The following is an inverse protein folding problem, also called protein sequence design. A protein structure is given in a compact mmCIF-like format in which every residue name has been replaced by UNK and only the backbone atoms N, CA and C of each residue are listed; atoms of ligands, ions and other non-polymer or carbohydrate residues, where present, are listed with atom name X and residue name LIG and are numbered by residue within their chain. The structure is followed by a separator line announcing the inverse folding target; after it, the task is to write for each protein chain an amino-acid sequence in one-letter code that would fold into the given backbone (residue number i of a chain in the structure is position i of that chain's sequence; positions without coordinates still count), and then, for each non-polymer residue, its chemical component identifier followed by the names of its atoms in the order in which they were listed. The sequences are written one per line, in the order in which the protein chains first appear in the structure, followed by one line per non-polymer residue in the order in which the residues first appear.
data_IF_090985405827
#
_entry.id   IF_090985405827
#
_cell.length_a   1.000
_cell.length_b   1.000
_cell.length_c   1.000
_cell.angle_alpha   90.00
_cell.angle_beta   90.00
_cell.angle_gamma   90.00
#
_symmetry.space_group_name_H-M   'P 1'
#
loop_
_entity.id
_entity.type
_entity.pdbx_description
1 polymer ?
#
# COMPACT_ATOMS: atom_id res chain seq x y z
N UNK A 1 -20.50 0.36 -9.99
CA UNK A 1 -19.92 -0.83 -8.76
C UNK A 1 -21.48 -0.22 -7.80
N UNK A 2 -22.57 0.03 -8.26
CA UNK A 2 -23.45 -0.04 -7.53
C UNK A 2 -24.64 -0.59 -8.04
N UNK A 3 -24.57 -1.25 -8.98
CA UNK A 3 -25.29 -2.58 -9.62
C UNK A 3 -25.17 -3.83 -8.79
N UNK A 4 -23.72 -3.90 -8.70
CA UNK A 4 -23.45 -5.44 -7.95
C UNK A 4 -23.56 -5.23 -6.07
N UNK A 5 -23.61 -4.09 -5.57
CA UNK A 5 -24.11 -3.78 -4.45
C UNK A 5 -25.35 -3.94 -3.80
N UNK A 6 -25.94 -2.87 -5.00
CA UNK A 6 -27.50 -3.30 -4.82
C UNK A 6 -27.94 -4.86 -4.92
N UNK A 7 -27.25 -5.81 -5.98
CA UNK A 7 -27.27 -6.95 -5.86
C UNK A 7 -27.07 -7.92 -5.03
N UNK A 8 -26.44 -7.21 -3.86
CA UNK A 8 -25.40 -7.84 -2.59
C UNK A 8 -24.25 -8.93 -3.01
N UNK A 9 -23.90 -8.81 -4.03
CA UNK A 9 -22.92 -9.33 -4.52
C UNK A 9 -21.67 -8.63 -4.00
N UNK A 10 -21.31 -7.84 -3.50
CA UNK A 10 -20.35 -6.81 -2.93
C UNK A 10 -21.05 -6.18 -2.16
N UNK A 11 -20.04 -5.98 -0.75
CA UNK A 11 -20.55 -4.92 0.19
C UNK A 11 -19.94 -3.23 0.13
N UNK A 12 -18.76 -3.65 -0.60
CA UNK A 12 -18.12 -2.10 -0.95
C UNK A 12 -17.00 -2.00 -2.16
N UNK A 13 -17.06 -1.12 -2.88
CA UNK A 13 -16.01 -1.10 -3.65
C UNK A 13 -14.70 -0.11 -3.48
N UNK A 14 -13.59 -0.23 -4.27
CA UNK A 14 -12.28 0.86 -3.86
C UNK A 14 -11.38 0.92 -5.12
N UNK A 15 -10.76 1.40 -5.58
CA UNK A 15 -10.06 1.56 -6.46
C UNK A 15 -8.24 0.86 -6.22
N UNK A 16 -7.83 0.64 -7.09
CA UNK A 16 -6.55 0.09 -7.38
C UNK A 16 -5.83 1.10 -8.27
N UNK A 17 -4.37 1.74 -7.77
CA UNK A 17 -3.26 2.29 -9.06
C UNK A 17 -4.13 3.85 -9.50
N UNK A 18 -5.27 4.30 -8.75
CA UNK A 18 -5.64 5.24 -9.30
C UNK A 18 -5.22 6.23 -9.11
N UNK A 19 -4.96 7.90 -9.33
CA UNK A 19 -4.16 8.82 -8.97
C UNK A 19 -4.97 9.61 -7.94
N UNK A 20 -5.01 10.48 -7.23
CA UNK A 20 -5.51 11.69 -6.17
C UNK A 20 -6.61 12.02 -7.03
N UNK A 21 -6.31 12.49 -8.17
CA UNK A 21 -7.58 13.41 -8.93
C UNK A 21 -8.62 12.20 -9.22
N UNK A 22 -7.89 11.24 -9.66
CA UNK A 22 -8.94 10.18 -10.31
C UNK A 22 -9.83 9.78 -9.26
N UNK A 23 -9.58 9.80 -7.55
CA UNK A 23 -10.41 8.99 -6.97
C UNK A 23 -11.45 10.20 -6.34
N UNK A 24 -10.40 11.34 -6.24
CA UNK A 24 -11.44 12.70 -6.27
C UNK A 24 -12.73 12.67 -6.81
N UNK A 25 -12.40 12.64 -8.64
CA UNK A 25 -13.38 12.70 -9.59
C UNK A 25 -14.16 11.81 -9.61
N UNK A 26 -13.94 10.34 -9.42
CA UNK A 26 -15.22 9.05 -8.95
C UNK A 26 -15.73 9.51 -7.96
N UNK A 27 -15.67 10.04 -6.85
CA UNK A 27 -16.09 10.45 -5.79
C UNK A 27 -17.36 11.83 -5.88
N UNK A 28 -16.56 12.57 -6.82
CA UNK A 28 -17.52 13.99 -6.98
C UNK A 28 -18.48 12.95 -7.93
N UNK A 29 -18.26 12.45 -8.69
CA UNK A 29 -19.45 11.77 -9.88
C UNK A 29 -20.23 10.91 -9.10
N UNK A 30 -20.13 9.96 -8.25
CA UNK A 30 -20.43 9.23 -7.36
C UNK A 30 -21.81 9.93 -6.87
N UNK A 31 -21.31 11.11 -5.98
CA UNK A 31 -22.39 12.00 -5.60
C UNK A 31 -23.46 12.69 -6.53
N UNK A 32 -22.87 13.41 -7.20
CA UNK A 32 -23.76 13.67 -8.06
C UNK A 32 -24.94 13.04 -9.20
N UNK A 33 -24.10 11.76 -8.75
CA UNK A 33 -25.76 10.75 -9.43
C UNK A 33 -25.94 9.42 -8.03
N UNK A 34 -26.32 9.64 -6.98
CA UNK A 34 -26.28 9.52 -5.80
C UNK A 34 -25.82 7.82 -5.84
N UNK A 35 -24.65 7.72 -6.13
CA UNK A 35 -24.16 6.21 -5.98
C UNK A 35 -23.35 6.34 -4.95
N UNK A 36 -23.06 4.94 -4.46
CA UNK A 36 -21.86 4.46 -3.32
C UNK A 36 -20.14 5.13 -3.78
N UNK A 37 -19.58 5.83 -3.35
CA UNK A 37 -18.37 6.30 -3.20
C UNK A 37 -17.22 4.94 -3.49
N UNK A 38 -16.74 4.73 -3.58
CA UNK A 38 -15.33 4.30 -3.23
C UNK A 38 -14.69 4.34 -1.76
N UNK A 39 -14.16 3.00 -1.22
CA UNK A 39 -14.20 3.84 0.15
C UNK A 39 -12.43 3.19 0.76
N UNK A 40 -11.94 3.00 -0.57
CA UNK A 40 -10.61 2.46 -0.47
C UNK A 40 -9.57 2.60 -1.86
N UNK A 41 -8.55 2.72 -1.24
CA UNK A 41 -7.52 2.91 -2.37
C UNK A 41 -6.28 1.47 -2.25
N UNK A 42 -6.10 0.85 -2.99
CA UNK A 42 -4.92 -0.10 -3.12
C UNK A 42 -4.10 0.11 -3.90
N UNK A 43 -3.03 1.22 -2.94
CA UNK A 43 -1.86 1.66 -3.74
C UNK A 43 -0.54 0.46 -3.39
N UNK A 44 0.81 0.87 -4.32
CA UNK A 44 1.98 0.11 -3.89
C UNK A 44 2.85 0.93 -2.97
N UNK A 45 3.09 0.62 -1.63
CA UNK A 45 3.26 1.26 -0.71
C UNK A 45 4.62 0.68 0.11
N UNK A 46 5.61 0.64 0.00
CA UNK A 46 7.19 0.53 0.90
C UNK A 46 7.85 1.46 0.83
N UNK A 47 9.22 0.70 1.97
CA UNK A 47 10.18 1.67 2.23
C UNK A 47 11.12 2.40 0.70
N UNK A 48 10.88 1.62 -0.16
CA UNK A 48 11.85 2.03 -1.81
C UNK A 48 10.72 2.77 -2.35
N UNK A 49 9.39 2.49 -2.77
CA UNK A 49 8.53 3.10 -3.30
C UNK A 49 7.27 3.79 -2.08
N UNK A 50 7.48 5.16 -2.46
CA UNK A 50 6.70 5.89 -1.47
C UNK A 50 6.06 7.09 -2.38
N UNK A 51 6.31 7.83 -3.32
CA UNK A 51 6.20 8.74 -4.28
C UNK A 51 4.31 8.76 -4.66
N UNK A 52 3.97 7.54 -4.31
CA UNK A 52 2.41 7.44 -5.17
C UNK A 52 1.82 8.35 -4.47
N UNK A 53 2.12 8.89 -3.51
CA UNK A 53 1.15 8.95 -2.16
C UNK A 53 0.97 10.74 -2.61
N UNK A 54 2.08 11.12 -2.88
CA UNK A 54 2.16 12.69 -2.92
C UNK A 54 2.39 13.72 -4.51
N UNK A 55 1.90 12.92 -5.24
CA UNK A 55 2.05 13.72 -6.89
C UNK A 55 1.19 13.51 -7.39
N UNK A 56 0.18 14.70 -7.51
CA UNK A 56 -0.92 15.45 -8.16
C UNK A 56 -0.74 15.17 -9.65
N UNK A 57 0.25 14.94 -10.61
CA UNK A 57 1.12 15.07 -11.71
C UNK A 57 0.65 14.07 -12.77
N UNK A 58 0.27 14.12 -13.18
CA UNK A 58 0.36 13.22 -14.75
C UNK A 58 1.72 13.56 -15.52
N UNK A 59 2.86 13.28 -15.14
CA UNK A 59 3.90 13.05 -16.15
C UNK A 59 4.37 11.70 -15.60
N UNK A 60 4.77 11.87 -17.47
CA UNK A 60 4.95 10.59 -18.20
C UNK A 60 5.77 9.25 -17.16
N UNK A 61 5.36 8.13 -17.40
CA UNK A 61 5.77 6.58 -16.75
C UNK A 61 7.71 6.69 -16.99
N UNK A 62 8.45 7.58 -16.89
CA UNK A 62 9.85 7.62 -17.26
C UNK A 62 10.83 8.33 -15.51
N UNK A 63 10.26 7.79 -14.82
CA UNK A 63 10.65 7.73 -13.66
C UNK A 63 11.40 7.15 -13.24
N UNK A 64 12.61 6.85 -13.24
CA UNK A 64 13.79 5.78 -12.86
C UNK A 64 12.84 4.12 -11.91
N UNK A 65 12.84 3.92 -12.46
CA UNK A 65 12.00 2.18 -11.80
C UNK A 65 13.56 1.73 -11.71
N UNK A 66 14.28 1.74 -10.08
CA UNK A 66 15.03 1.28 -9.82
C UNK A 66 15.36 0.19 -10.48
N UNK A 67 16.71 -0.25 -10.69
CA UNK A 67 16.85 -1.49 -11.32
C UNK A 67 16.68 -2.43 -10.12
N UNK A 68 16.63 -3.57 -10.61
CA UNK A 68 16.23 -4.59 -9.30
C UNK A 68 17.83 -4.54 -8.12
N UNK A 69 19.28 -4.64 -9.04
CA UNK A 69 19.91 -4.11 -8.49
C UNK A 69 20.33 -3.18 -7.29
N UNK A 70 19.67 -1.82 -8.11
CA UNK A 70 19.69 -0.76 -6.87
C UNK A 70 18.53 -0.97 -5.61
N UNK A 71 17.71 -1.52 -5.87
CA UNK A 71 16.47 -1.83 -4.66
C UNK A 71 17.31 -2.58 -3.78
N UNK A 72 18.23 -4.03 -4.03
CA UNK A 72 18.94 -4.30 -3.55
C UNK A 72 19.81 -3.79 -2.71
N UNK A 73 20.37 -2.84 -2.95
CA UNK A 73 21.99 -1.95 -2.47
C UNK A 73 20.86 -1.22 -1.45
N UNK A 74 19.78 -0.62 -1.53
CA UNK A 74 19.10 0.16 -0.81
C UNK A 74 18.58 -0.44 0.31
N UNK A 75 17.93 -1.70 -0.09
CA UNK A 75 17.57 -2.69 1.16
C UNK A 75 18.92 -2.90 1.95
N UNK A 76 19.84 -3.20 1.53
CA UNK A 76 21.10 -3.38 2.27
C UNK A 76 21.68 -2.19 3.13
N UNK A 77 21.36 -1.15 2.70
CA UNK A 77 21.37 -0.03 3.97
C UNK A 77 20.64 -0.15 5.31
N UNK A 78 19.53 -0.86 5.07
CA UNK A 78 18.48 -1.32 6.13
C UNK A 78 18.65 -2.31 7.04
N UNK A 79 19.28 -3.42 6.49
CA UNK A 79 19.74 -4.34 7.75
C UNK A 79 20.78 -4.03 8.79
N UNK A 80 21.26 -2.98 9.55
CA UNK A 80 22.00 -2.84 10.59
C UNK A 80 20.92 -2.11 11.42
N UNK A 81 19.47 -1.46 10.49
CA UNK A 81 18.82 -1.12 11.69
C UNK A 81 17.52 -2.23 12.09
N UNK A 82 17.08 -2.88 10.99
CA UNK A 82 16.43 -4.03 12.01
C UNK A 82 16.85 -5.27 12.61
N UNK A 83 19.03 -5.38 11.98
CA UNK A 83 19.43 -6.11 13.38
C UNK A 83 19.43 -5.51 14.62
N UNK A 84 19.41 -4.24 14.76
CA UNK A 84 19.31 -3.49 15.76
C UNK A 84 17.98 -3.43 16.58
N UNK A 85 17.10 -3.38 15.85
CA UNK A 85 15.76 -3.86 16.16
C UNK A 85 15.37 -5.46 16.78
N UNK A 86 16.54 -6.27 16.28
CA UNK A 86 15.71 -7.67 16.57
C UNK A 86 15.02 -8.51 15.61
N UNK A 87 14.70 -7.71 14.57
CA UNK A 87 13.15 -8.22 13.90
C UNK A 87 13.79 -8.47 12.39
N UNK A 88 13.19 -9.05 12.15
CA UNK A 88 13.89 -9.55 10.47
C UNK A 88 13.46 -8.61 9.59
N UNK A 89 13.83 -8.37 8.35
CA UNK A 89 13.90 -7.09 7.52
C UNK A 89 12.07 -7.28 6.95
N UNK A 90 11.56 -8.03 6.79
CA UNK A 90 10.32 -8.07 6.19
C UNK A 90 9.36 -7.94 7.48
N UNK A 91 9.49 -8.38 8.65
CA UNK A 91 8.57 -7.39 9.62
C UNK A 91 9.27 -6.33 9.73
N UNK A 92 10.52 -5.56 10.12
CA UNK A 92 10.60 -4.48 9.36
C UNK A 92 9.98 -3.17 8.50
N UNK A 93 10.36 -4.12 7.43
CA UNK A 93 9.43 -3.16 6.50
C UNK A 93 8.26 -3.02 6.39
N UNK A 94 7.39 -4.15 6.84
CA UNK A 94 5.71 -4.07 7.09
C UNK A 94 5.56 -3.25 8.30
N UNK A 95 6.40 -3.13 9.89
CA UNK A 95 5.75 -1.81 10.50
C UNK A 95 6.46 -0.85 10.33
N UNK A 96 7.38 -0.58 9.46
CA UNK A 96 7.19 0.72 8.95
C UNK A 96 5.88 1.42 7.87
N UNK A 97 5.67 0.34 7.00
CA UNK A 97 4.36 0.74 6.47
C UNK A 97 3.10 1.21 7.18
N UNK A 98 2.95 0.17 8.62
CA UNK A 98 1.97 -0.03 9.78
C UNK A 98 1.90 1.71 10.36
N UNK A 99 3.15 1.97 10.23
CA UNK A 99 3.78 3.00 11.14
C UNK A 99 2.93 4.38 10.53
N UNK A 100 2.81 4.60 9.28
CA UNK A 100 2.01 5.48 8.86
C UNK A 100 0.72 5.56 9.07
N UNK A 101 0.49 6.93 9.26
CA UNK A 101 -1.28 6.99 10.11
C UNK A 101 -2.43 6.85 8.83
N UNK A 102 -1.90 7.13 7.68
CA UNK A 102 -2.89 6.99 6.32
C UNK A 102 -2.81 5.59 6.37
N UNK A 103 -2.33 4.61 6.44
CA UNK A 103 -2.01 3.08 6.01
C UNK A 103 -2.76 2.39 6.99
N UNK A 104 -4.39 2.25 6.73
CA UNK A 104 -5.17 1.02 7.29
C UNK A 104 -4.68 -0.50 7.53
N UNK A 105 -4.73 -0.83 6.01
CA UNK A 105 -3.90 -2.12 6.36
C UNK A 105 -2.91 -2.32 4.86
N UNK A 106 -1.91 -3.50 5.72
CA UNK A 106 -0.91 -4.03 4.67
C UNK A 106 -1.38 -5.10 4.55
N UNK A 107 -1.38 -5.21 2.79
CA UNK A 107 -1.59 -6.77 2.31
C UNK A 107 -0.36 -7.63 2.07
N UNK A 108 0.13 -8.80 2.67
CA UNK A 108 0.88 -8.97 2.95
C UNK A 108 0.90 -10.65 2.37
N UNK A 109 2.12 -10.85 1.24
CA UNK A 109 2.36 -12.24 0.53
C UNK A 109 3.21 -12.92 1.25
N UNK A 110 2.78 -14.49 1.38
CA UNK A 110 3.50 -15.59 2.03
C UNK A 110 3.33 -16.67 1.46
N UNK A 111 4.10 -17.42 1.10
CA UNK A 111 4.50 -19.08 0.55
C UNK A 111 4.40 -20.23 1.37
N UNK A 112 4.60 -19.24 2.62
CA UNK A 112 5.02 -20.91 3.26
C UNK A 112 4.49 -19.89 4.96
N UNK A 113 3.85 -21.13 5.57
CA UNK A 113 3.53 -20.87 7.05
C UNK A 113 4.51 -19.98 7.83
N UNK A 114 5.93 -20.22 7.87
CA UNK A 114 7.16 -19.49 8.28
C UNK A 114 7.29 -17.80 7.71
N UNK A 115 6.80 -17.49 6.33
CA UNK A 115 7.27 -16.44 5.76
C UNK A 115 5.86 -15.99 7.00
N UNK A 116 4.68 -16.57 6.78
CA UNK A 116 3.59 -15.40 7.41
C UNK A 116 3.87 -14.84 8.84
N UNK A 117 4.32 -16.05 9.83
CA UNK A 117 4.93 -16.40 10.83
C UNK A 117 5.54 -15.22 11.04
N UNK A 118 7.02 -14.75 10.22
CA UNK A 118 7.81 -13.83 10.04
C UNK A 118 7.19 -12.19 10.02
N UNK A 119 6.04 -12.09 8.91
CA UNK A 119 5.58 -11.33 8.49
C UNK A 119 4.40 -10.63 9.66
N UNK A 120 4.17 -11.70 10.55
CA UNK A 120 3.02 -11.43 11.86
C UNK A 120 4.05 -10.88 13.14
N UNK A 121 5.34 -10.79 12.94
CA UNK A 121 6.10 -9.78 14.08
C UNK A 121 6.58 -8.81 14.09
N UNK A 122 5.70 -8.11 12.75
CA UNK A 122 6.07 -6.86 12.66
C UNK A 122 5.04 -6.24 13.52
N UNK A 123 3.76 -6.72 14.22
CA UNK A 123 2.78 -6.47 15.15
C UNK A 123 3.56 -5.58 16.68
N UNK A 124 4.39 -6.66 16.58
CA UNK A 124 5.76 -6.48 18.17
C UNK A 124 6.31 -5.00 17.89
N UNK A 125 6.39 -4.29 17.20
CA UNK A 125 7.19 -3.48 16.38
C UNK A 125 5.96 -1.75 16.61
N UNK A 126 4.93 -2.05 16.00
CA UNK A 126 3.74 -0.94 15.67
C UNK A 126 3.12 -1.24 17.28
N UNK A 127 2.64 -0.04 18.16
CA UNK A 127 1.96 0.11 18.91
C UNK A 127 0.74 0.53 18.53
#
# INVERSE_FOLDING_TARGET
MNFVINQGWALYWGTSSWSSADIKEACDIADRLGLVRPIVEQPQYNLIERSRWSLSTSTSPTAFTPDFADRVAKADLLKPIAEELGVSMAAFAIAWCLSNSSVTTVLVGAKTTKQLEQNLEAFAIVD
#
